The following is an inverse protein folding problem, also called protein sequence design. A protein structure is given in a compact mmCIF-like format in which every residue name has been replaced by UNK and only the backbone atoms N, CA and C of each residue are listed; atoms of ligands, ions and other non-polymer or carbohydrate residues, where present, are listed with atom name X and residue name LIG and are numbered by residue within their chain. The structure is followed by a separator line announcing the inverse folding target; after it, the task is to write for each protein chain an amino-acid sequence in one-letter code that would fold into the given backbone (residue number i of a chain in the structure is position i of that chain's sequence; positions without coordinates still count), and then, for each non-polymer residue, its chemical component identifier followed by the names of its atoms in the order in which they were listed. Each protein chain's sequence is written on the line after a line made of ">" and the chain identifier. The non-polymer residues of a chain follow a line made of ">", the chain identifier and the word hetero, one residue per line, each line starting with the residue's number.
data_IF_008955141512
#
_entry.id   IF_008955141512
#
_cell.length_a   1.000
_cell.length_b   1.000
_cell.length_c   1.000
_cell.angle_alpha   90.00
_cell.angle_beta   90.00
_cell.angle_gamma   90.00
#
_symmetry.space_group_name_H-M   'P 1'
#
loop_
_entity.id
_entity.type
_entity.pdbx_description
1 polymer ?
#
# COMPACT_ATOMS: atom_id res chain seq x y z
N UNK A 1 53.55 8.01 -48.89
CA UNK A 1 52.70 9.12 -49.64
C UNK A 1 51.17 8.90 -49.19
N UNK A 2 50.63 9.99 -49.24
CA UNK A 2 49.69 10.53 -47.97
C UNK A 2 48.50 10.31 -48.07
N UNK A 3 47.47 10.77 -47.89
CA UNK A 3 46.25 11.33 -47.84
C UNK A 3 45.29 11.23 -46.21
N UNK A 4 45.32 12.26 -45.30
CA UNK A 4 44.32 12.88 -44.42
C UNK A 4 43.47 13.17 -45.10
N UNK A 5 42.32 12.74 -44.63
CA UNK A 5 41.17 13.54 -45.17
C UNK A 5 40.18 13.87 -43.90
N UNK A 6 40.04 15.50 -44.00
CA UNK A 6 39.59 15.91 -42.45
C UNK A 6 37.94 16.02 -43.15
N UNK A 7 37.45 15.46 -41.59
CA UNK A 7 35.89 15.70 -41.87
C UNK A 7 35.51 17.28 -41.03
N UNK A 8 34.39 17.43 -41.68
CA UNK A 8 34.18 18.94 -40.98
C UNK A 8 32.89 19.03 -40.52
N UNK A 9 32.70 19.66 -39.48
CA UNK A 9 31.06 19.53 -38.68
C UNK A 9 30.28 20.31 -38.68
N UNK A 10 28.68 20.07 -38.83
CA UNK A 10 28.20 21.38 -39.33
C UNK A 10 27.39 22.20 -37.97
N UNK A 11 27.09 23.75 -38.81
CA UNK A 11 27.26 24.48 -37.93
C UNK A 11 25.76 24.41 -36.96
N UNK A 12 25.95 25.37 -35.43
CA UNK A 12 24.20 25.12 -35.16
C UNK A 12 23.17 26.91 -35.35
N UNK A 13 22.48 26.02 -35.19
CA UNK A 13 21.44 26.79 -35.45
C UNK A 13 20.73 27.63 -34.53
N UNK A 14 20.46 29.08 -34.61
CA UNK A 14 19.48 30.14 -33.83
C UNK A 14 18.83 30.27 -34.07
N UNK A 15 17.72 30.20 -32.69
CA UNK A 15 16.39 30.32 -32.46
C UNK A 15 15.99 31.73 -32.93
N UNK A 16 15.15 32.46 -33.74
CA UNK A 16 15.20 34.30 -33.95
C UNK A 16 14.29 34.10 -32.84
N UNK A 17 14.55 35.69 -31.78
CA UNK A 17 13.60 36.42 -31.13
C UNK A 17 12.59 37.01 -32.10
N UNK A 18 11.60 36.60 -31.10
CA UNK A 18 10.22 37.73 -31.70
C UNK A 18 9.28 38.35 -30.45
N UNK A 19 9.60 39.91 -30.36
CA UNK A 19 8.90 40.96 -29.88
C UNK A 19 7.16 40.11 -29.48
N UNK A 20 7.31 40.60 -27.98
CA UNK A 20 6.37 40.73 -27.49
C UNK A 20 6.42 41.75 -26.01
N UNK A 21 6.89 42.97 -26.19
CA UNK A 21 6.66 43.30 -25.36
C UNK A 21 5.40 44.56 -25.77
N UNK A 22 4.21 44.74 -24.51
CA UNK A 22 3.94 45.86 -24.21
C UNK A 22 2.14 45.19 -23.51
N UNK A 23 1.93 46.41 -22.19
CA UNK A 23 0.62 46.02 -21.38
C UNK A 23 1.57 45.44 -20.12
N UNK A 24 2.60 45.91 -19.48
CA UNK A 24 2.87 45.50 -17.82
C UNK A 24 2.31 47.53 -17.62
N UNK A 25 1.19 47.03 -17.07
CA UNK A 25 0.42 48.23 -15.70
C UNK A 25 -1.08 47.94 -15.97
N UNK A 26 -0.81 47.48 -14.12
CA UNK A 26 -1.84 47.34 -13.31
C UNK A 26 -3.07 46.98 -13.78
N UNK A 27 -3.64 46.26 -12.84
CA UNK A 27 -4.62 46.43 -12.14
C UNK A 27 -4.81 45.84 -10.63
N UNK A 28 -4.23 45.86 -9.42
CA UNK A 28 -4.59 45.63 -7.96
C UNK A 28 -5.82 45.71 -7.89
N UNK A 29 -6.49 44.40 -7.91
CA UNK A 29 -7.71 44.12 -7.13
C UNK A 29 -8.17 42.97 -6.32
N UNK A 30 -7.73 42.75 -4.78
CA UNK A 30 -7.61 41.69 -4.07
C UNK A 30 -9.37 41.44 -4.08
N UNK A 31 -8.67 40.03 -4.31
CA UNK A 31 -10.47 39.11 -4.09
C UNK A 31 -10.27 38.30 -3.18
N UNK A 32 -10.45 38.86 -2.05
CA UNK A 32 -10.64 38.24 -0.30
C UNK A 32 -11.50 36.98 -0.56
N UNK A 33 -11.29 35.61 -0.91
CA UNK A 33 -11.68 34.66 -1.32
C UNK A 33 -11.32 33.75 0.53
N UNK A 34 -12.29 33.73 1.52
CA UNK A 34 -12.02 32.47 2.50
C UNK A 34 -12.50 31.52 2.22
N UNK A 35 -11.34 30.88 1.86
CA UNK A 35 -11.32 29.42 1.89
C UNK A 35 -10.79 28.61 1.98
N UNK A 36 -10.58 28.12 2.89
CA UNK A 36 -9.81 27.01 3.28
C UNK A 36 -9.43 25.79 2.90
N UNK A 37 -8.60 26.29 1.43
CA UNK A 37 -8.26 25.21 0.80
C UNK A 37 -8.07 24.11 1.56
N UNK A 38 -7.64 22.78 2.23
CA UNK A 38 -7.14 21.84 2.31
C UNK A 38 -6.36 21.42 1.39
N UNK A 39 -5.38 21.46 0.65
CA UNK A 39 -4.42 20.76 0.36
C UNK A 39 -5.60 19.14 -0.02
N UNK A 40 -5.90 19.29 -1.44
CA UNK A 40 -6.40 18.23 -2.30
C UNK A 40 -5.24 16.79 -2.79
N UNK A 41 -3.86 17.34 -2.58
CA UNK A 41 -2.76 16.20 -2.71
C UNK A 41 -1.94 15.82 -1.50
N UNK A 42 -2.33 16.74 -0.41
CA UNK A 42 -1.96 15.87 1.58
C UNK A 42 -2.70 14.75 1.88
N UNK A 43 -3.98 14.80 1.51
CA UNK A 43 -5.31 13.68 1.60
C UNK A 43 -4.32 11.93 1.22
N UNK A 44 -3.81 12.34 0.03
CA UNK A 44 -3.40 11.22 -0.48
C UNK A 44 -1.99 10.60 0.05
N UNK A 45 -1.41 11.32 1.12
CA UNK A 45 -0.52 10.42 1.52
C UNK A 45 -0.24 10.65 2.82
N UNK A 46 -1.49 11.81 3.93
CA UNK A 46 -1.37 12.11 5.30
C UNK A 46 -2.60 11.11 5.35
N UNK A 47 -3.38 10.25 5.27
CA UNK A 47 -4.90 9.64 5.33
C UNK A 47 -4.32 9.27 7.37
N UNK A 48 -4.37 9.88 8.27
CA UNK A 48 -4.56 9.47 9.49
C UNK A 48 -6.03 8.56 9.69
N UNK A 49 -6.27 7.51 9.28
CA UNK A 49 -7.17 6.46 9.03
C UNK A 49 -7.29 5.51 9.91
N UNK A 50 -8.20 5.20 10.77
CA UNK A 50 -8.66 3.99 11.48
C UNK A 50 -8.79 2.64 11.48
N UNK A 51 -8.53 1.76 11.41
CA UNK A 51 -8.52 -0.17 10.95
C UNK A 51 -9.74 0.39 11.84
N UNK A 52 -10.98 -0.17 11.41
CA UNK A 52 -11.77 -0.48 12.29
C UNK A 52 -12.59 -1.77 12.44
N UNK A 53 -12.69 -2.32 10.97
CA UNK A 53 -12.31 -4.03 11.25
C UNK A 53 -11.37 -5.08 10.31
N UNK A 54 -11.45 -5.79 10.56
CA UNK A 54 -10.63 -6.75 9.30
C UNK A 54 -10.98 -8.12 8.82
N UNK A 55 -11.25 -8.75 7.74
CA UNK A 55 -11.20 -9.98 7.25
C UNK A 55 -10.36 -10.77 6.72
N UNK A 56 -10.04 -11.75 6.53
CA UNK A 56 -8.85 -12.64 6.23
C UNK A 56 -10.19 -13.56 4.90
N UNK A 57 -9.05 -13.45 3.79
CA UNK A 57 -9.44 -14.58 2.43
C UNK A 57 -8.55 -15.45 2.23
N UNK A 58 -8.90 -16.31 2.14
CA UNK A 58 -10.46 -17.06 2.13
C UNK A 58 -10.19 -17.37 3.83
N UNK A 59 -11.73 -17.28 3.98
CA UNK A 59 -12.46 -17.58 5.43
C UNK A 59 -11.78 -19.27 5.56
N UNK A 60 -12.02 -19.80 4.96
CA UNK A 60 -11.34 -21.23 4.74
C UNK A 60 -10.44 -21.82 4.01
N UNK A 61 -9.60 -22.96 4.45
CA UNK A 61 -8.99 -23.53 2.71
C UNK A 61 -8.56 -24.83 3.28
N UNK A 62 -8.68 -26.02 1.94
CA UNK A 62 -8.75 -26.79 2.45
C UNK A 62 -6.89 -27.06 1.43
N UNK A 63 -5.58 -26.82 2.34
CA UNK A 63 -4.58 -27.78 1.51
C UNK A 63 -4.28 -28.68 0.58
N UNK A 64 -5.38 -29.41 0.63
CA UNK A 64 -5.26 -30.54 -0.55
C UNK A 64 -5.30 -30.50 -2.11
N UNK A 65 -6.26 -29.02 -1.67
CA UNK A 65 -6.66 -28.79 -2.88
C UNK A 65 -5.72 -27.44 -3.85
N UNK A 66 -4.93 -27.19 -3.08
CA UNK A 66 -3.49 -26.56 -3.62
C UNK A 66 -2.02 -27.25 -3.95
N UNK A 67 -1.51 -26.74 -5.00
CA UNK A 67 0.29 -27.86 -4.89
C UNK A 67 0.81 -27.48 -3.74
N UNK A 68 1.37 -28.71 -3.14
CA UNK A 68 2.03 -28.64 -2.25
C UNK A 68 1.83 -27.72 -0.65
N UNK A 69 0.33 -27.81 -0.99
CA UNK A 69 -0.53 -27.76 0.57
C UNK A 69 0.18 -26.01 0.77
N UNK A 70 0.18 -25.02 -0.21
CA UNK A 70 0.26 -23.73 -0.24
C UNK A 70 -0.92 -22.71 -0.68
N UNK A 71 -1.58 -21.87 0.38
CA UNK A 71 -2.57 -21.54 0.20
C UNK A 71 -2.45 -19.75 0.99
N UNK A 72 -2.74 -18.69 -0.22
CA UNK A 72 -2.69 -17.89 0.06
C UNK A 72 -3.41 -17.29 0.89
N UNK A 73 -3.25 -15.86 2.02
CA UNK A 73 -4.24 -15.74 2.47
C UNK A 73 -4.15 -14.01 2.55
N UNK A 74 -5.31 -13.20 2.47
CA UNK A 74 -5.43 -11.79 2.36
C UNK A 74 -6.07 -10.97 3.33
N UNK A 75 -5.48 -10.10 4.04
CA UNK A 75 -6.33 -9.64 4.84
C UNK A 75 -6.96 -7.94 4.37
N UNK A 76 -8.05 -7.98 4.48
CA UNK A 76 -8.65 -6.68 3.93
C UNK A 76 -9.04 -6.48 5.19
N UNK A 77 -9.23 -4.52 5.51
CA UNK A 77 -9.54 -3.81 6.53
C UNK A 77 -10.61 -3.05 5.79
N UNK A 78 -11.23 -2.69 6.65
CA UNK A 78 -12.56 -1.36 6.70
C UNK A 78 -11.92 -0.26 7.82
N UNK A 79 -11.44 0.99 7.12
CA UNK A 79 -11.30 1.85 7.69
C UNK A 79 -12.18 3.01 7.67
N UNK A 80 -11.75 3.79 8.55
CA UNK A 80 -12.60 5.07 8.65
C UNK A 80 -12.93 6.50 7.49
N UNK A 81 -11.99 6.21 7.07
CA UNK A 81 -11.73 6.95 6.05
C UNK A 81 -11.62 6.34 4.68
N UNK A 82 -11.88 6.56 3.25
CA UNK A 82 -11.39 6.16 1.91
C UNK A 82 -10.05 5.92 1.88
N UNK A 83 -9.31 5.00 0.49
CA UNK A 83 -9.81 3.96 0.20
C UNK A 83 -10.57 2.96 1.34
N UNK A 84 -11.91 2.73 1.30
CA UNK A 84 -12.19 1.53 2.18
C UNK A 84 -13.17 0.36 1.38
N UNK A 85 -13.43 -0.43 1.59
CA UNK A 85 -12.28 -1.64 2.07
C UNK A 85 -10.73 -1.90 1.64
N UNK A 86 -9.91 -1.85 1.64
CA UNK A 86 -8.41 -1.75 1.19
C UNK A 86 -7.54 -2.62 1.92
N UNK A 87 -6.22 -3.70 1.18
CA UNK A 87 -5.46 -4.74 1.54
C UNK A 87 -4.92 -4.21 3.23
N UNK A 88 -4.71 -4.83 4.23
CA UNK A 88 -3.82 -4.48 5.40
C UNK A 88 -2.38 -4.31 4.54
N UNK A 89 -1.93 -3.90 5.29
CA UNK A 89 0.00 -3.71 5.02
C UNK A 89 0.37 -3.79 6.38
N UNK A 90 0.65 -4.73 6.91
CA UNK A 90 1.25 -4.81 8.45
C UNK A 90 2.65 -3.67 8.53
N UNK A 91 2.65 -2.28 8.64
CA UNK A 91 3.44 -1.91 9.11
C UNK A 91 3.04 -0.63 9.47
N UNK A 92 4.02 0.12 10.07
CA UNK A 92 3.03 1.52 10.59
C UNK A 92 2.55 2.29 9.38
N UNK A 93 1.09 2.80 9.61
CA UNK A 93 0.58 2.81 11.31
C UNK A 93 -0.49 1.83 11.67
N UNK A 94 -0.32 0.79 10.87
CA UNK A 94 -0.93 -0.60 11.31
C UNK A 94 -0.25 -1.84 10.97
N UNK A 95 0.27 -1.59 12.61
CA UNK A 95 1.55 -2.47 13.14
C UNK A 95 0.81 -3.97 13.02
N UNK A 96 1.65 -5.08 12.48
CA UNK A 96 0.95 -6.27 12.73
C UNK A 96 1.53 -7.33 12.08
N UNK A 97 0.74 -8.74 12.00
CA UNK A 97 1.55 -10.20 11.44
C UNK A 97 0.21 -10.85 11.48
N UNK A 98 0.54 -12.12 10.76
CA UNK A 98 0.18 -13.08 10.77
C UNK A 98 0.69 -14.44 11.61
N UNK A 99 0.02 -15.22 12.27
CA UNK A 99 0.27 -16.47 13.13
C UNK A 99 -0.42 -17.59 12.78
N UNK A 100 -0.26 -18.78 13.28
CA UNK A 100 -0.63 -19.84 12.85
C UNK A 100 -1.16 -20.49 14.10
N UNK A 101 -2.28 -21.52 14.81
CA UNK A 101 -2.93 -21.53 16.06
C UNK A 101 -1.56 -23.03 16.25
N UNK A 102 -0.67 -23.57 15.20
CA UNK A 102 -0.19 -24.56 15.48
C UNK A 102 1.13 -25.24 14.42
N UNK A 103 2.19 -24.46 14.74
CA UNK A 103 3.14 -24.34 13.62
C UNK A 103 3.69 -25.77 13.53
N UNK A 104 3.97 -26.70 13.74
CA UNK A 104 3.64 -28.24 13.55
C UNK A 104 3.12 -29.08 12.45
N UNK A 105 1.74 -28.33 12.44
CA UNK A 105 0.50 -28.48 11.26
C UNK A 105 0.92 -27.62 9.64
N UNK A 106 1.00 -26.47 10.35
CA UNK A 106 0.72 -25.66 8.97
C UNK A 106 2.36 -23.87 9.53
N UNK A 107 2.80 -23.71 8.58
CA UNK A 107 3.45 -22.23 8.66
C UNK A 107 3.27 -21.82 8.05
N UNK A 108 3.11 -19.93 8.24
CA UNK A 108 2.79 -18.82 8.05
C UNK A 108 3.86 -17.50 7.75
N UNK A 109 4.09 -17.52 6.06
CA UNK A 109 4.64 -16.05 6.22
C UNK A 109 4.29 -14.96 6.30
N UNK A 110 5.19 -13.36 6.59
CA UNK A 110 4.73 -12.04 6.39
C UNK A 110 3.72 -11.78 5.36
N UNK A 111 3.67 -12.34 4.18
CA UNK A 111 2.88 -11.72 3.10
C UNK A 111 1.53 -12.34 3.13
N UNK A 112 0.72 -13.70 4.35
CA UNK A 112 -0.21 -14.22 4.32
C UNK A 112 -0.20 -15.78 3.33
N UNK A 113 1.44 -15.99 3.01
CA UNK A 113 1.53 -17.28 2.57
C UNK A 113 1.54 -18.55 3.44
N UNK A 114 0.92 -19.03 3.66
CA UNK A 114 0.55 -20.51 4.44
C UNK A 114 1.08 -21.76 4.09
N UNK A 115 1.56 -22.77 4.56
CA UNK A 115 2.17 -23.96 4.04
C UNK A 115 1.76 -25.16 5.45
N UNK A 116 1.46 -26.03 4.78
CA UNK A 116 1.38 -26.87 5.25
C UNK A 116 2.51 -28.23 5.37
N UNK A 117 2.71 -28.25 6.78
CA UNK A 117 4.26 -29.20 6.84
C UNK A 117 3.81 -30.45 6.30
N UNK A 118 4.76 -31.09 5.73
CA UNK A 118 5.16 -32.26 5.23
C UNK A 118 4.56 -33.57 6.22
N UNK A 119 3.47 -34.38 5.63
CA UNK A 119 3.13 -35.59 6.55
C UNK A 119 2.20 -34.93 7.94
N UNK A 120 1.75 -33.48 8.38
CA UNK A 120 1.34 -32.96 9.32
C UNK A 120 0.04 -33.35 9.21
N UNK A 121 -0.97 -34.05 9.90
CA UNK A 121 -2.97 -33.84 9.36
C UNK A 121 -3.56 -33.01 10.70
N UNK A 122 -4.21 -31.84 10.20
CA UNK A 122 -4.98 -31.08 10.95
C UNK A 122 -5.33 -29.88 10.78
N UNK A 123 -6.26 -29.44 11.56
CA UNK A 123 -6.76 -27.60 11.26
C UNK A 123 -6.27 -27.23 11.94
N UNK A 124 -5.84 -25.40 11.17
CA UNK A 124 -5.25 -24.91 12.33
C UNK A 124 -5.88 -23.36 11.78
N UNK A 125 -5.67 -22.39 12.68
CA UNK A 125 -6.69 -20.95 12.97
C UNK A 125 -5.21 -20.06 12.52
N UNK A 126 -5.61 -19.67 10.90
CA UNK A 126 -4.58 -18.52 10.62
C UNK A 126 -5.60 -17.18 11.16
N UNK A 127 -4.74 -16.52 11.33
CA UNK A 127 -4.60 -15.37 12.26
C UNK A 127 -3.99 -14.03 11.59
N UNK A 128 -4.61 -12.86 11.20
CA UNK A 128 -4.23 -12.04 11.08
C UNK A 128 -4.73 -11.20 12.19
N UNK A 129 -3.29 -10.21 12.38
CA UNK A 129 -3.61 -8.77 13.65
C UNK A 129 -2.97 -7.91 13.13
N UNK A 130 -3.86 -6.35 13.33
CA UNK A 130 -2.94 -5.40 13.13
C UNK A 130 -3.58 -4.21 14.12
N UNK A 131 -2.54 -2.98 14.22
CA UNK A 131 -2.89 -1.87 15.30
C UNK A 131 -3.93 -1.35 14.46
N UNK A 132 -5.28 -0.34 15.12
CA UNK A 132 -5.91 0.14 14.73
C UNK A 132 -5.58 1.54 14.12
N UNK A 133 -4.47 1.94 13.94
CA UNK A 133 -4.01 2.94 13.77
C UNK A 133 -4.34 4.25 15.55
N UNK A 134 -3.57 5.17 15.91
CA UNK A 134 -4.13 6.06 17.01
C UNK A 134 -4.32 7.31 16.12
N UNK A 135 -5.58 7.59 16.19
CA UNK A 135 -5.71 8.93 15.25
C UNK A 135 -5.75 10.48 15.93
N UNK A 136 -4.76 10.72 16.20
CA UNK A 136 -4.38 11.89 17.67
C UNK A 136 -3.19 11.83 18.18
N UNK A 137 -3.64 13.42 18.95
CA UNK A 137 -2.96 13.11 19.86
C UNK A 137 -3.52 12.28 21.70
N UNK A 138 -2.69 11.74 22.37
CA UNK A 138 -3.94 11.06 23.10
C UNK A 138 -4.43 9.87 22.60
N UNK A 139 -4.85 9.55 21.74
CA UNK A 139 -5.50 8.03 21.01
C UNK A 139 -4.70 6.77 21.37
N UNK A 140 -4.90 5.87 22.09
CA UNK A 140 -4.60 4.61 21.75
C UNK A 140 -5.07 4.10 20.53
N UNK A 141 -4.33 2.89 20.26
CA UNK A 141 -4.15 2.19 19.11
C UNK A 141 -4.94 0.77 19.60
N UNK A 142 -5.63 0.12 19.12
CA UNK A 142 -6.55 -0.93 19.83
C UNK A 142 -5.70 -1.93 18.78
N UNK A 143 -6.08 -3.76 19.18
CA UNK A 143 -5.59 -4.27 18.55
C UNK A 143 -6.95 -5.13 17.58
N UNK A 144 -6.45 -5.37 15.96
CA UNK A 144 -7.77 -5.34 15.70
C UNK A 144 -7.54 -7.16 14.89
N UNK A 145 -8.27 -8.32 15.38
CA UNK A 145 -7.82 -9.83 14.90
C UNK A 145 -8.81 -10.08 14.05
N UNK A 146 -8.25 -11.05 12.97
CA UNK A 146 -8.99 -11.49 11.94
C UNK A 146 -8.51 -13.18 11.35
N UNK A 147 -9.49 -14.02 11.34
CA UNK A 147 -9.46 -15.44 11.73
C UNK A 147 -9.89 -15.91 10.27
N UNK A 148 -9.07 -17.48 9.66
CA UNK A 148 -9.62 -18.18 8.81
C UNK A 148 -8.69 -19.51 9.45
N UNK A 149 -9.76 -20.95 8.71
CA UNK A 149 -9.22 -21.73 9.04
C UNK A 149 -8.13 -22.15 8.07
N UNK A 150 -7.29 -23.31 8.29
CA UNK A 150 -6.28 -24.00 7.55
C UNK A 150 -6.55 -25.78 7.53
N UNK A 151 -7.03 -26.22 6.61
CA UNK A 151 -7.33 -27.83 6.82
C UNK A 151 -6.49 -28.34 6.31
N UNK A 152 -5.04 -29.26 6.89
CA UNK A 152 -3.94 -30.25 6.23
C UNK A 152 -3.92 -31.15 5.69
N UNK A 153 -4.05 -31.69 4.70
CA UNK A 153 -4.13 -33.26 4.60
C UNK A 153 -2.95 -34.43 5.61
#
# INVERSE_FOLDING_TARGET
>A
MAKLLRLSLPKPHRPKASLYKSCMALMLLAVAGCGANSNMMDQMMNSNRVLQSMTVAPATADGQNFMNGQVAFTAMGTFSKPPSPAMVNFMAPFSGGWSVSNQNIATIDQNGMAQCVHEAVGTVMVTAQASSNAAGPGAMSMAVTATATLTCP
#
